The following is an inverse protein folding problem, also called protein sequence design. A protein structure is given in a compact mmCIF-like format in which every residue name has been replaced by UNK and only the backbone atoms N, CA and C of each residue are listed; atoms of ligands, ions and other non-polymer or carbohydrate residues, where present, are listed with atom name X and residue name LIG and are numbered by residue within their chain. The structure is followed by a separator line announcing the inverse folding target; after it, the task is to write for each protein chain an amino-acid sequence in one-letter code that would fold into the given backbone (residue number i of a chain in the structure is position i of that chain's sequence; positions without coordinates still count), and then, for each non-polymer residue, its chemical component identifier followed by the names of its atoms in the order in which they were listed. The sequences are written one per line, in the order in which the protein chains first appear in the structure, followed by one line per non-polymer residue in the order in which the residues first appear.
data_IF_011722114497
#
_entry.id   IF_011722114497
#
_cell.length_a   1.000
_cell.length_b   1.000
_cell.length_c   1.000
_cell.angle_alpha   90.00
_cell.angle_beta   90.00
_cell.angle_gamma   90.00
#
_symmetry.space_group_name_H-M   'P 1'
#
loop_
_entity.id
_entity.type
_entity.pdbx_description
1 polymer ?
#
# COMPACT_ATOMS: atom_id res chain seq x y z
N UNK A 1 31.07 -20.67 -13.53
CA UNK A 1 29.23 -19.60 -13.89
C UNK A 1 29.38 -19.35 -12.78
N UNK A 2 29.48 -18.02 -12.61
CA UNK A 2 28.87 -17.28 -11.39
C UNK A 2 27.70 -16.37 -11.80
N UNK A 3 26.60 -16.90 -11.32
CA UNK A 3 25.82 -15.84 -11.22
C UNK A 3 25.82 -14.50 -10.04
N UNK A 4 25.89 -13.68 -10.97
CA UNK A 4 26.41 -12.33 -9.89
C UNK A 4 24.71 -11.76 -9.62
N UNK A 5 24.31 -11.93 -8.36
CA UNK A 5 23.64 -10.75 -7.85
C UNK A 5 23.76 -9.45 -8.22
N UNK A 6 22.95 -9.09 -9.01
CA UNK A 6 22.83 -7.19 -9.22
C UNK A 6 22.37 -7.36 -8.21
N UNK A 7 22.92 -6.85 -7.18
CA UNK A 7 22.45 -5.86 -6.19
C UNK A 7 22.73 -4.57 -6.96
N UNK A 8 21.19 -3.88 -7.39
CA UNK A 8 21.14 -2.57 -7.87
C UNK A 8 22.07 -1.79 -6.88
N UNK A 9 23.16 -0.78 -6.98
CA UNK A 9 24.58 -0.52 -6.32
C UNK A 9 23.18 1.07 -6.55
N UNK A 10 22.53 1.00 -6.15
CA UNK A 10 21.88 2.49 -5.82
C UNK A 10 20.35 2.42 -4.60
N UNK A 11 20.16 3.62 -3.83
CA UNK A 11 19.26 3.63 -2.67
C UNK A 11 19.08 3.32 -1.52
N UNK A 12 20.84 4.07 -0.38
CA UNK A 12 20.39 4.04 0.84
C UNK A 12 21.35 5.21 0.93
N UNK A 13 21.08 6.47 0.34
CA UNK A 13 21.87 7.85 0.40
C UNK A 13 20.33 9.08 0.84
N UNK A 14 19.19 8.43 0.99
CA UNK A 14 17.97 9.21 1.21
C UNK A 14 17.35 9.46 2.42
N UNK A 15 18.12 8.19 3.59
CA UNK A 15 17.46 8.16 4.68
C UNK A 15 17.70 9.58 5.89
N UNK A 16 16.15 9.48 5.80
CA UNK A 16 15.60 11.04 6.47
C UNK A 16 15.15 12.18 5.08
N UNK A 17 15.40 12.01 4.14
CA UNK A 17 14.84 13.07 2.89
C UNK A 17 13.09 13.02 2.92
N UNK A 18 12.54 14.03 2.97
CA UNK A 18 11.47 14.38 3.17
C UNK A 18 10.65 14.36 2.15
N UNK A 19 9.82 13.19 1.19
CA UNK A 19 8.99 13.01 0.25
C UNK A 19 7.86 13.06 0.32
N UNK A 20 6.54 13.40 -0.68
CA UNK A 20 4.94 13.85 -0.65
C UNK A 20 4.95 12.53 -1.27
N UNK A 21 3.31 12.17 -0.71
CA UNK A 21 2.85 11.13 -1.30
C UNK A 21 1.67 11.77 -1.90
N UNK A 22 1.68 11.38 -3.64
CA UNK A 22 0.73 11.64 -4.36
C UNK A 22 -0.12 11.19 -4.94
N UNK A 23 -0.34 9.90 -4.04
CA UNK A 23 -1.67 9.01 -4.69
C UNK A 23 -2.93 9.29 -3.88
N UNK A 24 -3.44 10.16 -4.80
CA UNK A 24 -4.85 10.46 -3.78
C UNK A 24 -5.63 9.65 -2.67
N UNK A 25 -5.60 8.39 -3.22
CA UNK A 25 -6.76 7.52 -2.19
C UNK A 25 -5.32 7.39 -1.34
N UNK A 26 -4.34 7.13 -0.96
CA UNK A 26 -3.61 6.75 -0.06
C UNK A 26 -3.97 7.92 1.34
N UNK A 27 -3.84 6.72 2.47
CA UNK A 27 -3.89 7.77 4.21
C UNK A 27 -3.61 9.10 4.11
N UNK A 28 -1.82 8.63 3.76
CA UNK A 28 -1.03 9.93 3.36
C UNK A 28 -1.03 10.80 2.69
N UNK A 29 -1.91 10.92 1.55
CA UNK A 29 -1.71 12.26 0.63
C UNK A 29 -1.56 13.35 0.85
N UNK A 30 -0.62 13.83 0.33
CA UNK A 30 -0.45 15.11 0.38
C UNK A 30 0.12 15.88 1.92
N UNK A 31 0.94 15.03 2.28
CA UNK A 31 1.63 14.69 3.35
C UNK A 31 2.93 14.47 3.16
N UNK A 32 4.13 15.12 3.48
CA UNK A 32 5.06 15.16 3.73
C UNK A 32 5.60 13.40 4.75
N UNK A 33 6.38 12.88 4.14
CA UNK A 33 7.01 11.79 4.70
C UNK A 33 8.19 11.19 4.91
N UNK A 34 9.20 10.85 5.85
CA UNK A 34 10.98 10.40 5.82
C UNK A 34 10.57 9.29 5.02
N UNK A 35 11.51 9.47 4.17
CA UNK A 35 11.94 8.49 3.16
C UNK A 35 13.00 7.76 3.80
N UNK A 36 13.28 6.55 4.07
CA UNK A 36 14.66 5.46 4.92
C UNK A 36 15.02 4.54 3.78
N UNK A 37 14.21 3.81 3.10
CA UNK A 37 15.04 2.98 1.67
C UNK A 37 13.96 2.32 1.17
N UNK A 38 14.67 2.07 -0.34
CA UNK A 38 13.50 1.23 -1.29
C UNK A 38 14.10 0.37 -1.18
N UNK A 39 13.42 -0.92 -1.71
CA UNK A 39 13.75 -2.40 -2.06
C UNK A 39 12.68 -2.78 -3.13
N UNK A 40 13.22 -4.00 -3.19
CA UNK A 40 12.08 -4.59 -4.31
C UNK A 40 11.04 -5.69 -4.12
N UNK A 41 10.30 -5.56 -3.66
CA UNK A 41 9.17 -6.57 -3.02
C UNK A 41 8.10 -7.53 -4.44
N UNK A 42 8.99 -8.46 -4.57
CA UNK A 42 7.47 -9.35 -5.09
C UNK A 42 8.09 -8.75 -6.88
N UNK A 43 8.78 -8.30 -7.20
CA UNK A 43 9.45 -7.97 -8.29
C UNK A 43 8.18 -6.56 -8.69
N UNK A 44 7.62 -5.59 -8.10
CA UNK A 44 7.83 -4.11 -7.39
C UNK A 44 8.73 -3.48 -6.88
N UNK A 45 8.97 -2.28 -7.17
CA UNK A 45 8.92 -1.39 -6.25
C UNK A 45 8.71 -0.54 -4.97
N UNK A 46 9.24 -0.91 -4.09
CA UNK A 46 8.59 -0.25 -2.40
C UNK A 46 9.46 0.31 -2.32
N UNK A 47 8.49 1.90 -1.73
CA UNK A 47 9.89 2.50 -0.49
C UNK A 47 9.19 2.06 0.58
N UNK A 48 10.04 2.00 1.63
CA UNK A 48 9.08 2.65 3.49
C UNK A 48 9.95 3.69 3.63
N UNK A 49 8.63 3.71 4.24
CA UNK A 49 8.31 5.91 4.92
C UNK A 49 7.68 5.92 6.53
N UNK A 50 8.22 6.92 6.76
CA UNK A 50 7.48 7.03 8.04
C UNK A 50 6.95 8.76 8.32
N UNK A 51 5.59 7.68 7.98
CA UNK A 51 4.15 8.71 8.27
C UNK A 51 3.66 9.34 9.76
N UNK A 52 4.34 8.92 10.41
CA UNK A 52 4.24 9.16 12.53
C UNK A 52 5.84 8.56 13.03
N UNK A 53 6.18 9.23 14.08
CA UNK A 53 7.45 8.99 14.81
C UNK A 53 7.31 7.32 14.94
N UNK A 54 8.16 6.62 14.36
CA UNK A 54 8.29 5.09 14.93
C UNK A 54 6.95 3.94 13.79
N UNK A 55 6.44 4.94 13.36
CA UNK A 55 5.54 3.88 12.21
C UNK A 55 6.25 3.84 10.67
N UNK A 56 6.87 2.69 10.70
CA UNK A 56 6.90 2.49 9.23
C UNK A 56 6.08 1.88 8.30
N UNK A 57 5.96 2.29 6.37
CA UNK A 57 5.32 1.77 6.88
C UNK A 57 5.75 1.45 4.93
N UNK A 58 5.32 0.71 4.18
CA UNK A 58 5.62 0.18 2.73
C UNK A 58 4.55 1.10 2.46
N UNK A 59 4.95 1.55 1.15
CA UNK A 59 4.08 2.10 -0.35
C UNK A 59 5.04 2.09 -1.34
N UNK A 60 4.18 2.09 -2.40
CA UNK A 60 4.41 1.56 -3.93
C UNK A 60 5.43 2.87 -4.45
N UNK A 61 6.73 2.56 -5.04
CA UNK A 61 7.73 3.57 -5.18
C UNK A 61 6.96 5.05 -6.26
N UNK A 62 6.02 4.52 -7.01
CA UNK A 62 5.22 4.84 -7.65
C UNK A 62 4.13 5.85 -7.23
N UNK A 63 3.65 6.03 -6.28
CA UNK A 63 2.90 6.51 -5.15
C UNK A 63 3.90 8.38 -4.55
N UNK A 64 5.09 7.77 -5.03
CA UNK A 64 5.90 9.32 -5.03
C UNK A 64 6.01 9.90 -5.95
N UNK A 65 5.46 9.59 -7.00
CA UNK A 65 5.43 9.86 -8.41
C UNK A 65 4.71 10.61 -9.00
N UNK A 66 4.72 12.24 -8.72
CA UNK A 66 3.57 13.05 -9.27
C UNK A 66 2.83 13.29 -10.41
N UNK A 67 3.63 12.97 -11.83
CA UNK A 67 3.33 12.65 -12.95
C UNK A 67 2.69 11.28 -13.18
N UNK A 68 2.80 10.34 -12.60
CA UNK A 68 1.95 9.34 -12.41
C UNK A 68 0.80 9.37 -11.94
N UNK A 69 0.87 9.54 -10.52
CA UNK A 69 0.09 9.86 -9.75
C UNK A 69 -1.31 10.64 -10.94
N UNK A 70 -0.45 11.96 -11.37
CA UNK A 70 -1.96 12.87 -12.47
C UNK A 70 -2.61 12.24 -13.17
N UNK A 71 -1.85 11.43 -13.73
CA UNK A 71 -3.14 10.58 -14.85
C UNK A 71 -4.01 9.21 -14.21
N UNK A 72 -4.06 9.23 -12.82
CA UNK A 72 -4.86 8.15 -12.60
C UNK A 72 -6.13 8.81 -12.17
N UNK A 73 -7.33 8.57 -13.04
CA UNK A 73 -8.66 9.28 -12.56
C UNK A 73 -9.46 8.06 -12.26
N UNK A 74 -10.69 8.94 -11.43
CA UNK A 74 -11.38 7.45 -11.41
C UNK A 74 -12.50 7.40 -12.32
N UNK A 75 -12.43 5.90 -12.28
CA UNK A 75 -13.71 5.41 -13.37
C UNK A 75 -14.96 5.61 -12.79
N UNK A 76 -15.87 5.18 -13.31
CA UNK A 76 -17.32 5.66 -13.17
C UNK A 76 -16.93 3.90 -12.04
N UNK A 77 -18.21 3.88 -11.38
CA UNK A 77 -18.54 3.23 -9.66
C UNK A 77 -18.90 2.29 -10.01
N UNK A 78 -18.27 0.66 -10.81
CA UNK A 78 -18.04 -0.23 -10.77
C UNK A 78 -19.00 -1.01 -9.91
N UNK A 79 -19.41 -0.59 -8.67
CA UNK A 79 -19.80 -1.04 -7.36
C UNK A 79 -21.23 -1.45 -7.83
N UNK A 80 -21.56 -3.35 -8.24
CA UNK A 80 -22.69 -3.50 -8.03
C UNK A 80 -22.98 -3.73 -6.87
N UNK A 81 -24.42 -3.83 -5.44
CA UNK A 81 -24.59 -4.03 -4.59
C UNK A 81 -24.70 -5.39 -4.45
N UNK A 82 -25.43 -5.80 -5.73
CA UNK A 82 -25.62 -7.40 -5.81
C UNK A 82 -24.65 -8.36 -5.73
N UNK A 83 -23.55 -7.76 -6.27
CA UNK A 83 -22.06 -8.69 -6.54
C UNK A 83 -21.11 -8.01 -5.37
N UNK A 84 -21.51 -7.25 -4.47
CA UNK A 84 -20.67 -7.43 -3.27
C UNK A 84 -21.38 -8.20 -2.52
N UNK A 85 -22.75 -8.29 -2.37
CA UNK A 85 -23.69 -9.36 -1.50
C UNK A 85 -23.05 -10.48 -1.92
N UNK A 86 -23.01 -11.48 -3.37
CA UNK A 86 -23.04 -12.37 -4.11
C UNK A 86 -21.29 -12.92 -3.25
N UNK A 87 -20.53 -11.85 -3.26
CA UNK A 87 -19.14 -12.23 -3.09
C UNK A 87 -18.79 -12.01 -1.56
N UNK A 88 -19.75 -11.43 -0.47
CA UNK A 88 -19.87 -11.72 0.59
C UNK A 88 -19.95 -13.15 0.97
N UNK A 89 -21.05 -13.45 0.60
CA UNK A 89 -21.97 -14.91 0.87
C UNK A 89 -20.42 -15.72 0.61
N UNK A 90 -20.32 -15.74 -0.99
CA UNK A 90 -18.58 -16.64 -1.19
C UNK A 90 -18.14 -16.55 0.08
N UNK A 91 -17.24 -15.21 0.10
CA UNK A 91 -16.21 -15.58 1.30
C UNK A 91 -16.71 -16.00 2.37
N UNK A 92 -17.88 -15.84 2.70
CA UNK A 92 -18.43 -16.70 4.31
C UNK A 92 -18.36 -18.10 4.31
N UNK A 93 -19.24 -18.99 2.45
CA UNK A 93 -18.71 -20.05 2.61
C UNK A 93 -17.74 -21.06 2.89
N UNK A 94 -17.03 -20.18 2.12
CA UNK A 94 -15.02 -20.71 2.22
C UNK A 94 -14.71 -20.72 3.34
N UNK A 95 -14.80 -19.87 4.52
CA UNK A 95 -14.52 -19.33 5.57
C UNK A 95 -13.34 -18.35 5.27
N UNK A 96 -13.31 -17.73 4.46
CA UNK A 96 -12.40 -16.68 4.02
C UNK A 96 -12.86 -15.34 4.82
N UNK A 97 -13.82 -15.25 5.35
CA UNK A 97 -14.40 -13.70 5.68
C UNK A 97 -14.67 -14.38 7.23
N UNK A 98 -13.74 -14.53 8.47
CA UNK A 98 -14.04 -14.00 10.10
C UNK A 98 -15.10 -12.70 10.16
N UNK A 99 -16.09 -12.65 10.05
CA UNK A 99 -17.46 -11.52 11.14
C UNK A 99 -16.71 -12.15 12.50
N UNK A 100 -15.52 -11.34 13.05
CA UNK A 100 -15.87 -11.21 14.75
C UNK A 100 -16.34 -11.72 15.53
N UNK A 101 -16.41 -12.76 15.94
CA UNK A 101 -17.31 -13.25 16.83
C UNK A 101 -17.07 -12.39 18.01
N UNK A 102 -18.40 -11.80 18.36
CA UNK A 102 -19.04 -10.40 19.35
C UNK A 102 -19.24 -11.26 20.25
N UNK A 103 -18.26 -11.71 21.13
CA UNK A 103 -18.59 -12.79 22.20
C UNK A 103 -19.75 -11.64 22.98
N UNK A 104 -20.99 -12.45 23.00
CA UNK A 104 -22.05 -11.96 24.09
C UNK A 104 -21.33 -11.47 25.43
N UNK A 105 -21.25 -10.47 25.64
CA UNK A 105 -21.40 -9.81 26.83
C UNK A 105 -22.77 -10.04 27.06
N UNK A 106 -23.55 -10.37 28.06
CA UNK A 106 -24.46 -10.29 28.77
C UNK A 106 -23.82 -10.34 30.35
N UNK A 107 -24.51 -8.98 30.96
CA UNK A 107 -24.47 -8.63 32.05
C UNK A 107 -25.99 -7.52 32.83
#
# INVERSE_FOLDING_TARGET
MACGREQSLGHSAHIGEEVGIHYRWHALYGRRVRLYYGEKRAGTDVVVVEGKPGVAIAVAAWMLDRATCAGLELGEPQVSVLALVELDRLLKAQGLRRVGMWLHFGG
#
